data_IF_252899034797
#
_entry.id   IF_252899034797
#
_cell.length_a   1.000
_cell.length_b   1.000
_cell.length_c   1.000
_cell.angle_alpha   90.00
_cell.angle_beta   90.00
_cell.angle_gamma   90.00
#
_symmetry.space_group_name_H-M   'P 1'
#
loop_
_entity.id
_entity.type
_entity.pdbx_description
1 polymer ?
#
# COMPACT_ATOMS: atom_id res chain seq x y z
N UNK A 1 13.95 10.88 14.75
CA UNK A 1 14.00 10.01 13.23
C UNK A 1 13.55 11.12 12.24
N UNK A 2 14.32 10.61 10.97
CA UNK A 2 14.49 11.92 9.83
C UNK A 2 13.21 11.64 8.68
N UNK A 3 12.61 12.86 8.63
CA UNK A 3 11.03 13.06 8.11
C UNK A 3 11.51 13.18 6.53
N UNK A 4 12.84 13.88 6.56
CA UNK A 4 13.45 14.41 5.23
C UNK A 4 13.06 13.81 3.86
N UNK A 5 13.00 12.28 4.05
CA UNK A 5 12.29 11.45 2.84
C UNK A 5 11.25 11.52 3.03
N UNK A 6 9.94 11.86 3.66
CA UNK A 6 8.55 11.23 3.64
C UNK A 6 7.91 12.16 2.67
N UNK A 7 7.05 11.12 2.18
CA UNK A 7 5.93 11.65 1.35
C UNK A 7 4.38 11.22 1.65
N UNK A 8 3.88 11.67 2.73
CA UNK A 8 2.71 11.20 2.93
C UNK A 8 1.27 11.84 2.64
N UNK A 9 0.61 11.03 1.67
CA UNK A 9 -0.56 11.08 0.90
C UNK A 9 -1.93 11.06 1.70
N UNK A 10 -2.64 12.14 1.83
CA UNK A 10 -4.44 11.93 1.98
C UNK A 10 -4.96 11.61 1.15
N UNK A 11 -5.31 10.70 0.80
CA UNK A 11 -6.67 10.18 -1.00
C UNK A 11 -7.39 10.29 -0.83
N UNK A 12 -8.25 11.00 -1.09
CA UNK A 12 -9.97 11.43 -1.20
C UNK A 12 -10.49 12.17 -2.19
N UNK A 13 -11.89 11.82 -2.15
CA UNK A 13 -12.64 13.05 -2.99
C UNK A 13 -13.54 13.79 -2.04
N UNK A 14 -13.51 14.04 -0.54
CA UNK A 14 -13.98 14.41 0.55
C UNK A 14 -13.10 15.03 0.89
N UNK A 15 -12.85 16.47 0.57
CA UNK A 15 -12.10 17.65 0.62
C UNK A 15 -11.59 17.65 2.77
N UNK A 16 -13.56 18.18 2.78
CA UNK A 16 -13.30 18.21 4.16
C UNK A 16 -12.67 17.56 5.50
N UNK A 17 -12.79 15.90 4.80
CA UNK A 17 -12.57 14.71 5.40
C UNK A 17 -10.79 14.69 5.46
N UNK A 18 -10.62 15.14 4.08
CA UNK A 18 -8.97 15.06 4.26
C UNK A 18 -8.36 16.01 4.79
N UNK A 19 -9.07 17.60 5.20
CA UNK A 19 -8.70 18.27 6.18
C UNK A 19 -8.48 18.06 7.31
N UNK A 20 -9.30 17.31 7.75
CA UNK A 20 -9.40 16.45 8.91
C UNK A 20 -8.32 15.25 9.08
N UNK A 21 -8.01 14.59 8.69
CA UNK A 21 -6.09 14.03 8.26
C UNK A 21 -5.38 14.53 8.28
N UNK A 22 -5.49 15.52 7.84
CA UNK A 22 -4.12 16.32 7.81
C UNK A 22 -3.94 17.13 9.00
N UNK A 23 -5.01 17.47 9.85
CA UNK A 23 -5.05 18.18 10.90
C UNK A 23 -4.08 17.17 12.39
N UNK A 24 -5.00 15.79 11.82
CA UNK A 24 -4.02 14.75 12.70
C UNK A 24 -2.64 14.38 12.85
N UNK A 25 -2.32 14.49 11.23
CA UNK A 25 -0.80 14.40 11.38
C UNK A 25 0.55 15.05 11.57
N UNK A 26 -0.41 16.81 12.10
CA UNK A 26 0.47 17.24 12.45
C UNK A 26 1.68 17.29 13.47
N UNK A 27 3.02 17.04 13.26
CA UNK A 27 3.60 17.85 12.57
C UNK A 27 4.11 17.68 11.06
N UNK A 28 3.46 16.30 10.88
CA UNK A 28 4.24 15.54 9.28
C UNK A 28 3.49 16.63 8.35
N UNK A 29 4.23 16.69 7.65
CA UNK A 29 3.85 17.54 6.77
C UNK A 29 2.87 16.32 5.45
N UNK A 30 1.90 16.82 5.07
CA UNK A 30 0.71 16.07 4.12
C UNK A 30 -0.10 16.51 2.76
N UNK A 31 0.27 15.79 2.10
CA UNK A 31 -0.56 15.88 0.71
C UNK A 31 -1.90 15.64 0.36
N UNK A 32 -2.55 16.20 0.18
CA UNK A 32 -4.32 15.61 -0.25
C UNK A 32 -4.10 15.64 -1.80
N UNK A 33 -4.33 13.99 -2.31
CA UNK A 33 -4.82 14.28 -4.03
C UNK A 33 -6.11 13.58 -3.60
N UNK A 34 -6.62 14.67 -4.63
CA UNK A 34 -8.53 14.66 -5.03
C UNK A 34 -8.34 13.05 -5.91
N UNK A 35 -9.57 12.72 -5.13
CA UNK A 35 -10.16 11.05 -5.79
C UNK A 35 -10.71 11.44 -6.87
N UNK A 36 -11.66 12.63 -6.93
CA UNK A 36 -13.02 12.82 -7.49
C UNK A 36 -12.56 12.15 -9.83
N UNK A 37 -13.34 11.51 -9.86
CA UNK A 37 -13.49 10.92 -11.37
C UNK A 37 -12.08 10.14 -11.45
N UNK A 38 -11.42 9.09 -10.30
CA UNK A 38 -10.27 8.83 -10.59
C UNK A 38 -10.54 7.01 -11.16
N UNK A 39 -10.34 6.29 -11.83
CA UNK A 39 -10.61 4.77 -12.50
C UNK A 39 -10.15 3.76 -11.04
N UNK A 40 -9.75 4.00 -10.16
CA UNK A 40 -9.12 3.20 -9.49
C UNK A 40 -8.56 3.65 -7.74
N UNK A 41 -8.94 3.03 -6.77
CA UNK A 41 -7.66 3.23 -5.85
C UNK A 41 -6.14 2.90 -6.08
N UNK A 42 -5.92 2.14 -6.46
CA UNK A 42 -4.62 1.49 -6.92
C UNK A 42 -4.01 2.94 -7.94
N UNK A 43 -4.54 3.26 -8.86
CA UNK A 43 -4.31 4.52 -9.48
C UNK A 43 -4.14 6.09 -8.71
N UNK A 44 -4.59 5.95 -7.57
CA UNK A 44 -4.11 7.20 -6.57
C UNK A 44 -3.25 6.79 -5.87
N UNK A 45 -2.59 5.85 -5.34
CA UNK A 45 -1.39 5.26 -4.74
C UNK A 45 -0.60 5.59 -5.90
N UNK A 46 -0.45 5.28 -6.88
CA UNK A 46 0.39 5.34 -8.05
C UNK A 46 0.60 6.61 -8.45
N UNK A 47 -0.33 7.37 -8.48
CA UNK A 47 -0.19 8.66 -8.45
C UNK A 47 0.69 9.40 -7.36
N UNK A 48 0.47 9.26 -5.97
CA UNK A 48 1.57 9.21 -5.01
C UNK A 48 2.75 9.12 -4.88
N UNK A 49 2.89 7.73 -5.44
CA UNK A 49 4.32 7.43 -5.53
C UNK A 49 4.99 8.26 -6.61
N UNK A 50 4.24 8.38 -7.75
CA UNK A 50 4.74 9.44 -8.70
C UNK A 50 5.13 10.86 -7.96
N UNK A 51 4.18 11.46 -7.73
CA UNK A 51 4.68 12.55 -6.79
C UNK A 51 5.93 13.10 -5.84
N UNK A 52 5.48 11.91 -4.66
CA UNK A 52 6.76 11.10 -4.03
C UNK A 52 8.51 11.22 -4.96
N UNK A 53 7.81 10.85 -5.76
CA UNK A 53 9.01 10.59 -6.59
C UNK A 53 9.95 11.90 -7.18
N UNK A 54 8.86 12.67 -7.90
CA UNK A 54 9.07 13.70 -8.43
C UNK A 54 9.59 15.07 -7.11
N UNK A 55 9.34 14.50 -6.03
CA UNK A 55 9.53 15.47 -5.02
C UNK A 55 11.13 14.93 -4.16
N UNK A 56 11.82 13.83 -4.72
CA UNK A 56 12.73 13.68 -4.04
C UNK A 56 12.47 12.82 -2.71
N UNK A 57 11.46 12.20 -2.62
CA UNK A 57 10.90 11.22 -1.28
C UNK A 57 11.25 9.84 -1.93
N UNK A 58 11.83 9.18 -0.80
CA UNK A 58 12.27 7.67 -1.03
C UNK A 58 10.91 6.87 -0.21
N UNK A 59 10.02 7.59 1.06
CA UNK A 59 9.12 6.84 1.46
C UNK A 59 7.74 7.35 1.15
N UNK A 60 6.84 6.43 0.78
CA UNK A 60 5.39 7.23 0.65
C UNK A 60 4.43 6.45 1.96
N UNK A 61 3.53 7.57 2.60
CA UNK A 61 2.60 6.74 3.58
C UNK A 61 1.24 7.64 2.79
N UNK A 62 0.59 6.54 2.71
CA UNK A 62 -1.06 6.19 2.13
C UNK A 62 -2.30 6.82 3.61
N UNK A 63 -2.92 7.47 3.46
CA UNK A 63 -4.25 8.18 4.01
C UNK A 63 -5.36 7.85 3.34
N UNK A 64 -6.32 6.94 3.91
CA UNK A 64 -7.82 7.25 3.12
C UNK A 64 -8.47 8.39 4.63
N UNK A 65 -9.17 9.19 3.59
CA UNK A 65 -10.11 10.27 4.27
C UNK A 65 -11.04 9.20 5.73
N UNK A 66 -11.16 7.99 6.09
CA UNK A 66 -11.52 7.26 7.14
C UNK A 66 -10.60 7.11 8.39
N UNK A 67 -9.32 7.21 7.95
CA UNK A 67 -8.79 7.06 9.60
C UNK A 67 -8.38 8.43 9.93
N UNK A 68 -7.81 7.95 11.27
CA UNK A 68 -7.60 9.47 12.16
C UNK A 68 -5.82 9.20 12.57
N UNK A 69 -4.78 9.21 11.46
CA UNK A 69 -3.55 9.39 12.00
C UNK A 69 -3.07 10.34 12.69
N UNK A 70 -1.71 9.87 13.73
CA UNK A 70 -1.37 10.93 14.18
C UNK A 70 0.34 11.15 13.75
N UNK A 71 0.60 11.58 14.20
CA UNK A 71 2.11 12.14 13.99
C UNK A 71 3.12 10.30 14.53
N UNK A 72 2.61 10.07 16.21
CA UNK A 72 2.91 8.95 16.46
C UNK A 72 2.89 7.71 15.18
N UNK A 73 1.53 7.41 14.70
CA UNK A 73 1.28 6.34 14.00
C UNK A 73 2.44 6.37 12.51
N UNK A 74 2.56 7.42 12.52
CA UNK A 74 3.70 7.90 11.38
C UNK A 74 4.96 7.26 11.85
N UNK A 75 5.50 8.13 12.65
CA UNK A 75 6.55 7.14 13.29
C UNK A 75 6.96 5.61 13.41
N UNK A 76 5.52 5.34 14.21
CA UNK A 76 5.75 3.61 13.79
C UNK A 76 5.70 3.02 12.76
N UNK A 77 5.41 3.41 11.36
CA UNK A 77 5.15 3.28 10.42
C UNK A 77 7.13 3.09 9.58
N UNK A 78 7.29 4.45 10.00
CA UNK A 78 8.71 4.51 9.32
C UNK A 78 9.97 3.42 10.25
N UNK A 79 9.38 3.45 11.72
CA UNK A 79 10.26 2.45 12.55
C UNK A 79 10.04 0.96 12.29
N UNK A 80 8.97 0.55 11.59
CA UNK A 80 8.78 -0.61 11.20
C UNK A 80 9.45 -0.79 9.75
N UNK A 81 9.16 0.40 8.51
CA UNK A 81 9.87 0.34 7.43
C UNK A 81 11.36 0.13 8.00
N UNK A 82 11.78 0.51 9.20
CA UNK A 82 13.53 1.28 9.47
C UNK A 82 14.21 -0.60 9.98
N UNK A 83 12.88 -1.51 10.16
CA UNK A 83 13.15 -3.02 10.93
C UNK A 83 13.07 -3.58 9.68
N UNK A 84 13.01 -3.18 8.74
CA UNK A 84 12.84 -4.12 7.56
C UNK A 84 11.59 -4.73 6.53
N UNK A 85 10.46 -4.35 7.05
CA UNK A 85 9.02 -4.62 6.85
C UNK A 85 9.19 -3.66 5.83
N UNK A 86 8.75 -4.52 4.23
CA UNK A 86 8.43 -4.34 3.33
C UNK A 86 7.41 -2.85 3.09
N UNK A 87 6.13 -3.48 3.51
CA UNK A 87 4.77 -2.88 3.53
C UNK A 87 4.36 -2.85 5.15
N UNK A 88 3.81 -1.49 5.68
CA UNK A 88 3.24 -1.24 6.80
C UNK A 88 2.16 -0.68 7.19
N UNK A 89 0.83 -1.53 7.54
CA UNK A 89 -0.13 -0.92 7.48
C UNK A 89 -0.96 -0.83 8.76
N UNK A 90 -1.18 0.25 9.58
CA UNK A 90 -1.69 0.74 10.70
C UNK A 90 -3.06 0.55 10.50
N UNK A 91 -3.93 0.26 9.56
CA UNK A 91 -5.02 0.01 9.59
C UNK A 91 -5.35 -0.96 7.94
N UNK A 92 -4.84 -1.49 7.66
CA UNK A 92 -4.81 -2.44 6.67
C UNK A 92 -4.05 -1.36 5.41
N UNK A 93 -4.61 -1.56 4.12
CA UNK A 93 -4.86 -0.44 3.27
C UNK A 93 -5.41 0.71 3.60
N UNK A 94 -6.10 1.42 4.34
CA UNK A 94 -6.49 2.45 4.71
C UNK A 94 -5.81 3.25 5.62
N UNK A 95 -4.36 2.88 6.02
CA UNK A 95 -3.07 4.04 6.41
C UNK A 95 -1.98 3.09 6.61
N UNK A 96 -1.11 2.67 5.26
CA UNK A 96 0.19 2.24 5.57
C UNK A 96 1.23 3.01 4.96
N UNK A 97 2.20 2.11 4.70
CA UNK A 97 3.50 2.84 4.01
C UNK A 97 4.20 2.25 3.78
N UNK A 98 5.51 2.28 2.68
CA UNK A 98 6.28 1.49 2.07
C UNK A 98 7.32 2.14 1.28
N UNK A 99 8.84 1.82 1.15
CA UNK A 99 10.14 2.49 0.44
C UNK A 99 9.37 2.57 -1.35
N UNK A 100 9.62 3.28 -1.93
CA UNK A 100 9.42 3.53 -3.50
C UNK A 100 10.39 2.19 -4.07
N UNK A 101 11.53 1.82 -3.75
CA UNK A 101 12.12 0.81 -4.21
C UNK A 101 11.49 -0.54 -4.17
N UNK A 102 10.63 -0.88 -2.74
CA UNK A 102 9.71 -1.87 -3.13
C UNK A 102 8.53 -1.88 -4.33
N UNK A 103 8.23 -0.77 -4.45
CA UNK A 103 7.63 -0.80 -5.73
C UNK A 103 8.53 -0.77 -7.37
N UNK A 104 9.67 -0.60 -7.27
CA UNK A 104 10.04 -0.50 -8.04
C UNK A 104 11.06 -2.32 -8.19
N UNK A 105 10.73 -2.95 -7.23
CA UNK A 105 11.28 -4.43 -6.90
C UNK A 105 9.95 -5.52 -7.65
N UNK A 106 8.33 -4.72 -7.06
CA UNK A 106 7.40 -5.64 -7.28
C UNK A 106 6.75 -5.59 -8.21
N UNK A 107 6.56 -3.87 -8.93
CA UNK A 107 5.80 -3.29 -9.98
C UNK A 107 4.80 -2.37 -8.69
N UNK A 108 4.22 -1.30 -9.97
CA UNK A 108 2.78 -0.20 -9.37
C UNK A 108 2.03 -1.57 -8.79
N UNK A 109 1.11 -1.03 -8.12
CA UNK A 109 -0.37 -1.28 -7.73
C UNK A 109 -1.27 -1.46 -9.04
N UNK A 110 -2.11 -2.73 -9.18
CA UNK A 110 -2.20 -2.98 -10.10
C UNK A 110 -4.23 -2.30 -10.40
N UNK A 111 -4.30 -1.22 -11.54
CA UNK A 111 -4.76 0.04 -12.03
C UNK A 111 -5.93 -1.11 -12.73
N UNK A 112 -6.01 -1.95 -13.11
CA UNK A 112 -7.04 -3.01 -13.92
C UNK A 112 -8.06 -3.32 -13.02
N UNK A 113 -7.76 -3.67 -11.47
CA UNK A 113 -8.59 -3.58 -10.18
C UNK A 113 -9.29 -2.11 -10.40
N UNK A 114 -10.92 -1.96 -11.14
CA UNK A 114 -11.35 -0.94 -11.09
C UNK A 114 -12.36 -0.68 -9.75
N UNK A 115 -12.06 0.46 -9.89
CA UNK A 115 -12.69 1.35 -8.42
C UNK A 115 -12.40 1.04 -6.97
N UNK A 116 -12.47 0.04 -6.04
CA UNK A 116 -11.68 -0.29 -4.95
C UNK A 116 -11.96 -1.70 -4.33
N UNK A 117 -11.41 -2.34 -3.74
CA UNK A 117 -11.28 -3.59 -3.29
C UNK A 117 -10.44 -4.45 -4.15
N UNK A 118 -9.85 -5.33 -3.18
CA UNK A 118 -9.01 -6.78 -3.56
C UNK A 118 -7.33 -5.93 -4.31
N UNK A 119 -7.06 -4.59 -4.11
CA UNK A 119 -5.89 -4.10 -4.35
C UNK A 119 -5.19 -4.66 -3.03
N UNK A 120 -5.50 -4.98 -1.77
CA UNK A 120 -4.70 -5.17 -0.91
C UNK A 120 -4.55 -7.19 -0.65
N UNK A 121 -5.44 -7.74 -1.17
CA UNK A 121 -5.57 -8.93 -1.63
C UNK A 121 -4.02 -9.39 -2.76
N UNK A 122 -4.15 -8.17 -4.06
CA UNK A 122 -3.32 -8.30 -5.40
C UNK A 122 -1.99 -8.38 -4.54
N UNK A 123 -1.32 -7.20 -3.82
CA UNK A 123 -0.14 -6.58 -3.55
C UNK A 123 0.04 -7.25 -2.11
N UNK A 124 -0.32 -7.99 -1.13
CA UNK A 124 -0.13 -8.97 -0.57
C UNK A 124 0.11 -10.31 -0.58
N UNK A 125 -0.86 -10.59 -2.09
CA UNK A 125 0.00 -11.81 -3.10
C UNK A 125 1.52 -11.72 -3.31
N UNK A 126 1.53 -10.59 -4.01
CA UNK A 126 2.44 -10.22 -4.51
C UNK A 126 4.04 -10.18 -3.98
N UNK A 127 3.97 -9.50 -2.57
CA UNK A 127 4.62 -9.84 -1.29
C UNK A 127 5.33 -11.00 -1.18
N UNK A 128 3.97 -11.63 -0.48
CA UNK A 128 4.19 -13.26 -0.42
C UNK A 128 5.51 -14.03 -1.67
N UNK A 129 5.09 -13.84 -2.93
CA UNK A 129 5.95 -14.41 -3.97
C UNK A 129 7.04 -13.86 -3.75
N UNK A 130 7.27 -12.40 -3.97
CA UNK A 130 8.61 -11.94 -3.49
C UNK A 130 9.57 -12.08 -2.11
N UNK A 131 8.96 -12.94 -1.25
CA UNK A 131 9.39 -13.18 0.34
C UNK A 131 9.75 -12.16 0.95
N UNK A 132 8.96 -11.09 0.92
CA UNK A 132 8.64 -9.83 1.69
C UNK A 132 8.14 -9.73 2.54
N UNK A 133 8.19 -9.11 3.91
CA UNK A 133 7.25 -9.26 5.33
C UNK A 133 6.41 -8.10 4.82
N UNK A 134 4.97 -8.31 5.36
CA UNK A 134 4.32 -7.15 5.76
C UNK A 134 3.93 -7.19 7.17
N UNK A 135 3.81 -6.13 7.67
CA UNK A 135 3.24 -5.33 9.21
C UNK A 135 1.97 -4.92 8.94
N UNK A 136 0.93 -5.67 9.66
CA UNK A 136 -0.19 -5.38 10.27
C UNK A 136 -0.60 -4.87 11.62
N UNK A 137 -0.98 -3.82 11.51
CA UNK A 137 -1.70 -3.64 13.12
C UNK A 137 -2.97 -2.46 13.13
N UNK A 138 -4.11 -3.43 13.26
CA UNK A 138 -5.69 -2.02 13.39
C UNK A 138 -5.77 -1.78 14.93
N UNK A 139 -5.50 -2.62 15.75
CA UNK A 139 -5.96 -2.53 17.48
C UNK A 139 -5.77 -1.55 18.46
N UNK A 140 -3.93 -0.79 18.12
CA UNK A 140 -3.95 0.12 19.11
C UNK A 140 -3.20 1.18 18.26
N UNK A 141 -3.54 1.62 17.11
CA UNK A 141 -2.42 2.56 15.86
C UNK A 141 -3.25 3.85 15.96
N UNK A 142 -4.78 3.67 15.40
CA UNK A 142 -5.34 4.33 14.29
C UNK A 142 -6.83 4.48 14.32
N UNK A 143 -7.75 5.43 14.94
CA UNK A 143 -8.79 5.41 14.99
C UNK A 143 -9.48 5.16 13.33
N UNK A 144 -10.57 4.07 13.14
CA UNK A 144 -11.36 4.82 12.06
C UNK A 144 -12.67 5.27 11.68
N UNK A 145 -13.09 5.66 11.16
CA UNK A 145 -14.43 6.37 10.50
C UNK A 145 -15.00 4.95 9.67
N UNK A 146 -16.32 4.33 10.21
CA UNK A 146 -17.11 3.66 9.65
C UNK A 146 -17.82 4.07 9.04
N UNK A 147 -17.87 3.94 7.34
CA UNK A 147 -18.77 4.20 6.54
C UNK A 147 -18.74 3.57 5.20
N UNK A 148 -19.50 3.72 4.69
CA UNK A 148 -19.89 2.28 3.35
C UNK A 148 -18.98 3.17 2.26
N UNK A 149 -18.32 2.25 1.62
CA UNK A 149 -17.24 2.56 0.25
C UNK A 149 -17.95 3.50 -0.52
N UNK A 150 -17.26 4.58 -1.45
CA UNK A 150 -17.87 5.29 -2.72
C UNK A 150 -17.23 4.82 -3.92
N UNK A 151 -16.39 3.49 -3.64
CA UNK A 151 -16.55 3.09 -5.37
C UNK A 151 -17.68 2.47 -6.02
N UNK A 152 -17.76 2.32 -7.17
CA UNK A 152 -19.51 1.86 -7.58
C UNK A 152 -18.61 0.56 -8.52
N UNK A 153 -17.56 0.43 -8.69
CA UNK A 153 -17.01 -0.82 -9.23
C UNK A 153 -16.62 -1.56 -8.58
N UNK A 154 -17.12 -3.10 -9.54
CA UNK A 154 -16.72 -4.15 -8.44
C UNK A 154 -14.66 -4.38 -9.42
N UNK A 155 -13.80 -4.98 -8.44
CA UNK A 155 -12.43 -5.20 -9.10
C UNK A 155 -12.54 -6.97 -9.07
N UNK A 156 -13.96 -7.68 -9.01
CA UNK A 156 -14.12 -9.11 -8.78
C UNK A 156 -13.03 -9.63 -9.73
N UNK A 157 -14.36 -9.40 -10.85
CA UNK A 157 -13.84 -9.84 -12.18
C UNK A 157 -12.48 -10.21 -12.94
N UNK A 158 -11.39 -9.05 -12.58
CA UNK A 158 -10.54 -8.67 -13.02
C UNK A 158 -9.56 -9.55 -12.06
N UNK A 159 -9.97 -9.80 -10.87
CA UNK A 159 -8.93 -10.55 -9.91
C UNK A 159 -9.09 -11.95 -10.16
N UNK A 160 -10.10 -12.19 -9.90
CA UNK A 160 -10.33 -13.60 -10.30
C UNK A 160 -9.47 -14.22 -11.55
N UNK A 161 -9.44 -13.40 -12.60
CA UNK A 161 -9.05 -13.63 -14.14
C UNK A 161 -7.48 -13.68 -13.93
N UNK A 162 -6.96 -12.39 -12.59
CA UNK A 162 -5.72 -12.65 -12.75
C UNK A 162 -5.04 -13.56 -12.24
N UNK A 163 -5.46 -14.43 -10.58
CA UNK A 163 -5.35 -14.95 -9.39
C UNK A 163 -5.95 -16.33 -9.16
N UNK A 164 -5.69 -17.13 -9.37
CA UNK A 164 -6.13 -18.48 -9.13
C UNK A 164 -5.83 -18.61 -7.31
N UNK A 165 -6.70 -18.58 -6.32
CA UNK A 165 -6.70 -19.07 -4.91
C UNK A 165 -7.96 -20.06 -4.40
N UNK A 166 -7.33 -20.95 -3.72
CA UNK A 166 -8.49 -22.17 -3.27
C UNK A 166 -8.79 -21.75 -1.95
N UNK A 167 -9.30 -22.20 -0.96
CA UNK A 167 -10.58 -21.55 0.17
C UNK A 167 -8.54 -21.62 1.04
N UNK A 168 -7.90 -20.64 1.36
CA UNK A 168 -6.75 -20.35 2.05
C UNK A 168 -6.04 -21.23 2.34
N UNK A 169 -5.84 -21.85 0.88
CA UNK A 169 -4.17 -22.95 1.04
C UNK A 169 -3.24 -22.37 -0.36
N UNK A 170 -3.83 -21.93 -1.17
CA UNK A 170 -3.38 -22.10 -2.60
C UNK A 170 -3.02 -20.52 -3.11
N UNK A 171 -2.23 -20.08 -3.80
CA UNK A 171 -2.25 -18.90 -4.37
C UNK A 171 -1.71 -18.99 -5.22
N UNK A 172 -2.00 -18.52 -6.95
CA UNK A 172 -1.10 -18.51 -7.81
C UNK A 172 -1.61 -17.76 -9.09
N UNK A 173 -0.84 -17.09 -9.37
CA UNK A 173 -0.77 -15.56 -10.44
C UNK A 173 -1.05 -16.24 -12.04
N UNK A 174 -1.83 -16.08 -12.52
CA UNK A 174 -2.50 -16.54 -13.73
C UNK A 174 -1.77 -15.68 -14.62
N UNK A 175 -2.56 -14.04 -13.89
CA UNK A 175 -1.45 -13.10 -15.54
C UNK A 175 -0.99 -12.38 -14.92
N UNK A 176 0.18 -11.91 -15.85
CA UNK A 176 1.72 -10.94 -15.66
C UNK A 176 1.36 -9.65 -15.05
N UNK A 177 2.01 -8.62 -14.57
CA UNK A 177 1.88 -7.56 -14.03
C UNK A 177 1.75 -6.61 -15.11
N UNK A 178 0.63 -5.16 -15.53
CA UNK A 178 0.65 -5.26 -16.49
C UNK A 178 2.19 -3.62 -16.38
N UNK A 179 2.64 -3.63 -17.92
CA UNK A 179 3.71 -2.62 -17.96
C UNK A 179 3.03 -1.07 -18.03
N UNK A 180 2.95 -0.73 -16.53
CA UNK A 180 2.90 0.97 -16.53
C UNK A 180 3.91 1.86 -16.79
N UNK A 181 3.81 2.59 -17.46
CA UNK A 181 4.88 3.80 -17.88
C UNK A 181 4.97 5.02 -16.75
N UNK A 182 5.40 4.64 -15.46
CA UNK A 182 5.39 5.73 -14.34
C UNK A 182 7.09 6.12 -14.41
N UNK A 183 7.10 7.21 -13.85
CA UNK A 183 8.41 7.64 -14.23
C UNK A 183 9.46 6.29 -13.03
N UNK A 184 9.11 6.80 -12.07
CA UNK A 184 9.47 5.61 -10.63
C UNK A 184 9.53 4.38 -10.91
N UNK A 185 9.52 4.08 -12.22
CA UNK A 185 9.85 2.68 -13.02
C UNK A 185 11.02 2.50 -13.56
N UNK A 186 11.83 3.72 -13.55
CA UNK A 186 12.90 4.06 -14.08
C UNK A 186 14.38 3.06 -13.20
N UNK A 187 14.79 2.38 -13.86
CA UNK A 187 15.91 2.05 -12.75
C UNK A 187 16.72 2.85 -12.64
N UNK A 188 17.26 3.75 -13.38
CA UNK A 188 18.49 4.52 -13.14
C UNK A 188 18.77 5.34 -12.36
N UNK A 189 17.64 5.43 -11.70
CA UNK A 189 17.42 6.90 -10.52
C UNK A 189 17.81 6.54 -9.55
N UNK A 190 17.34 5.05 -8.95
CA UNK A 190 17.29 4.12 -7.52
C UNK A 190 18.40 3.56 -6.86
N UNK A 191 19.21 2.55 -7.85
CA UNK A 191 19.28 1.44 -7.75
C UNK A 191 20.87 1.51 -7.00
N UNK A 192 20.73 1.92 -5.96
CA UNK A 192 22.02 2.03 -4.69
C UNK A 192 20.95 0.72 -4.34
N UNK A 193 21.09 -0.46 -4.56
CA UNK A 193 20.80 -1.82 -4.14
C UNK A 193 21.31 -2.03 -2.49
N UNK A 194 20.69 -1.81 -1.30
CA UNK A 194 20.80 -2.71 -0.26
C UNK A 194 20.06 -2.76 0.82
N UNK A 195 18.29 -2.16 0.43
CA UNK A 195 17.57 -2.14 1.29
C UNK A 195 16.86 -4.35 1.34
N UNK A 196 17.70 -4.88 2.63
CA UNK A 196 17.10 -6.28 2.36
C UNK A 196 15.69 -6.39 3.74
N UNK A 197 14.87 -6.78 2.64
CA UNK A 197 13.64 -6.66 3.01
C UNK A 197 13.73 -8.04 3.94
N UNK A 198 12.85 -8.09 5.16
CA UNK A 198 12.57 -9.54 6.09
C UNK A 198 11.84 -10.60 5.39
N UNK A 199 12.51 -11.56 5.39
CA UNK A 199 11.25 -12.28 4.60
C UNK A 199 9.86 -12.64 5.21
N UNK A 200 8.95 -13.29 4.07
CA UNK A 200 7.58 -13.02 4.31
C UNK A 200 6.89 -13.86 5.70
N UNK A 201 8.02 -14.65 5.98
CA UNK A 201 7.70 -15.42 7.43
C UNK A 201 8.02 -14.98 8.45
N UNK A 202 8.12 -13.76 8.94
CA UNK A 202 8.40 -12.74 9.84
C UNK A 202 6.74 -12.11 9.65
N UNK A 203 6.25 -12.09 8.74
CA UNK A 203 4.49 -10.99 8.42
C UNK A 203 4.16 -10.98 9.57
N UNK A 204 3.54 -9.97 9.90
CA UNK A 204 2.49 -9.58 11.00
C UNK A 204 1.38 -9.83 10.32
N UNK A 205 0.22 -10.56 10.43
CA UNK A 205 -1.30 -10.13 9.91
C UNK A 205 -2.22 -10.64 10.65
N UNK A 206 -3.24 -9.73 10.66
CA UNK A 206 -4.23 -9.47 10.85
C UNK A 206 -5.75 -10.79 10.54
N UNK A 207 -6.57 -11.29 11.67
CA UNK A 207 -7.01 -12.37 10.84
C UNK A 207 -7.76 -12.20 9.36
N UNK A 208 -7.87 -11.22 8.72
CA UNK A 208 -9.16 -11.23 7.73
C UNK A 208 -7.57 -12.22 6.65
N UNK A 209 -6.27 -11.68 7.02
CA UNK A 209 -5.15 -11.90 6.07
C UNK A 209 -4.15 -12.72 6.36
N UNK A 210 -4.79 -13.42 7.84
CA UNK A 210 -3.42 -14.77 8.53
C UNK A 210 -3.41 -15.96 7.68
N UNK A 211 -4.10 -16.26 6.81
CA UNK A 211 -4.27 -17.32 6.14
C UNK A 211 -3.07 -17.72 5.53
N UNK A 212 -2.79 -16.70 4.83
CA UNK A 212 -1.68 -16.40 3.89
C UNK A 212 -0.70 -16.68 4.25
N UNK A 213 -0.38 -16.89 5.47
CA UNK A 213 0.73 -17.47 6.27
C UNK A 213 1.29 -18.44 5.83
N UNK A 214 -0.04 -19.59 5.35
CA UNK A 214 -0.09 -20.94 5.58
C UNK A 214 -0.34 -21.20 3.89
N UNK A 215 -1.02 -20.93 3.11
CA UNK A 215 -0.68 -20.55 1.96
C UNK A 215 0.70 -20.87 1.05
N UNK A 216 0.52 -22.06 0.09
CA UNK A 216 1.06 -22.39 -0.52
C UNK A 216 1.24 -20.70 -1.83
N UNK A 217 2.54 -20.75 -2.25
CA UNK A 217 2.81 -20.03 -3.26
C UNK A 217 2.99 -20.86 -4.62
N UNK A 218 1.70 -20.69 -5.80
CA UNK A 218 1.99 -21.93 -7.13
C UNK A 218 3.00 -21.40 -7.57
N UNK A 219 4.26 -22.07 -8.28
CA UNK A 219 5.06 -21.59 -9.16
C UNK A 219 4.54 -21.90 -10.51
N UNK A 220 5.24 -21.05 -11.35
CA UNK A 220 4.78 -21.02 -13.08
C UNK A 220 6.16 -21.82 -13.33
#
# INVERSE_FOLDING_TARGET
MDMSGLFCAVISHRETLAKEVQKGLLPVESFWIPGLHVPSFSYLVNQAISMAYHADRSTVIVCSDKVRPTAESVSKILGKLDEGYGWVGLYRFAFFGFRIELIQRLGPLEERLKGGGLEDSDYMFRLKEADVAIFEDENESVNYRYEPTTWRKSSDKFFSTKWRWDNASFVERLLPEQPYSYPFMDKEHHLNNQVSYLPWSRSVLLPPSKWLLSAKIGSH
#
